data_IF_509248494327
#
_entry.id   IF_509248494327
#
_cell.length_a   1.000
_cell.length_b   1.000
_cell.length_c   1.000
_cell.angle_alpha   90.00
_cell.angle_beta   90.00
_cell.angle_gamma   90.00
#
_symmetry.space_group_name_H-M   'P 1'
#
loop_
_entity.id
_entity.type
_entity.pdbx_description
1 polymer ?
#
# COMPACT_ATOMS: atom_id res chain seq x y z
N UNK A 1 15.98 15.61 -14.55
CA UNK A 1 15.18 14.65 -14.95
C UNK A 1 13.89 15.35 -14.97
N UNK A 2 12.84 15.07 -15.88
CA UNK A 2 11.84 15.06 -15.93
C UNK A 2 11.18 13.94 -16.64
N UNK A 3 9.49 13.64 -16.22
CA UNK A 3 8.69 12.29 -16.47
C UNK A 3 7.56 12.99 -17.60
N UNK A 4 7.50 12.21 -18.82
CA UNK A 4 6.66 12.82 -19.77
C UNK A 4 4.59 13.19 -19.40
N UNK A 5 4.33 13.27 -19.86
CA UNK A 5 2.40 13.03 -19.21
C UNK A 5 2.20 11.81 -19.69
N UNK A 6 2.83 11.57 -20.98
CA UNK A 6 2.13 9.94 -21.38
C UNK A 6 2.67 8.90 -20.01
N UNK A 7 3.74 8.74 -19.90
CA UNK A 7 4.08 7.69 -18.67
C UNK A 7 3.36 8.34 -17.45
N UNK A 8 3.05 9.47 -17.17
CA UNK A 8 2.37 9.35 -15.78
C UNK A 8 0.91 8.64 -15.72
N UNK A 9 0.14 9.12 -16.93
CA UNK A 9 -0.72 8.62 -17.37
C UNK A 9 -0.97 7.23 -17.55
N UNK A 10 -0.22 6.61 -17.50
CA UNK A 10 0.10 5.02 -17.54
C UNK A 10 -0.31 4.27 -16.10
N UNK A 11 -0.12 5.48 -14.84
CA UNK A 11 -0.23 4.81 -14.01
C UNK A 11 -1.31 4.68 -13.52
N UNK A 12 -2.19 3.82 -12.96
CA UNK A 12 -3.44 3.64 -12.58
C UNK A 12 -3.34 4.27 -10.81
N UNK A 13 -3.63 5.73 -10.95
CA UNK A 13 -3.69 5.92 -9.30
C UNK A 13 -4.86 5.66 -8.02
N UNK A 14 -5.47 5.51 -7.56
CA UNK A 14 -6.75 5.38 -6.49
C UNK A 14 -7.07 5.15 -5.46
N UNK A 15 -7.45 5.93 -4.71
CA UNK A 15 -7.71 6.42 -3.30
C UNK A 15 -8.16 4.45 -2.66
N UNK A 16 -7.63 4.39 -1.86
CA UNK A 16 -8.24 2.86 -0.76
C UNK A 16 -8.32 3.71 0.20
N UNK A 17 -8.89 2.68 1.28
CA UNK A 17 -9.18 3.00 3.21
C UNK A 17 -8.24 1.41 3.40
N UNK A 18 -7.31 2.31 4.60
CA UNK A 18 -6.54 0.69 5.30
C UNK A 18 -7.87 0.09 6.09
N UNK A 19 -7.73 -1.39 5.87
CA UNK A 19 -8.67 -1.99 6.59
C UNK A 19 -8.12 -2.55 8.29
N UNK A 20 -7.26 -3.50 7.63
CA UNK A 20 -6.44 -3.85 8.46
C UNK A 20 -5.11 -3.83 8.39
N UNK A 21 -4.18 -4.01 9.39
CA UNK A 21 -2.62 -3.90 9.52
C UNK A 21 -2.14 -5.33 10.05
N UNK A 22 -1.29 -5.85 9.96
CA UNK A 22 -0.51 -7.29 10.77
C UNK A 22 0.88 -7.03 10.29
N UNK A 23 1.34 -6.95 11.52
CA UNK A 23 3.20 -6.88 12.04
C UNK A 23 3.43 -8.44 11.03
N UNK A 24 4.63 -8.01 10.49
CA UNK A 24 5.52 -8.99 10.27
C UNK A 24 6.78 -9.70 11.31
N UNK A 25 6.51 -10.62 12.24
CA UNK A 25 7.85 -11.66 12.57
C UNK A 25 8.97 -11.06 12.08
N UNK A 26 9.44 -10.33 12.63
CA UNK A 26 11.15 -9.94 12.03
C UNK A 26 11.76 -9.72 11.18
N UNK A 27 10.69 -8.24 11.09
CA UNK A 27 10.47 -7.24 10.14
C UNK A 27 10.18 -5.71 11.06
N UNK A 28 10.64 -5.11 10.98
CA UNK A 28 10.29 -3.38 11.73
C UNK A 28 10.11 -2.54 10.92
N UNK A 29 10.46 -2.58 9.44
CA UNK A 29 9.89 -1.90 8.29
C UNK A 29 9.20 -1.33 8.29
N UNK A 30 8.82 -2.48 8.11
CA UNK A 30 7.33 -3.21 7.07
C UNK A 30 6.32 -4.25 7.67
N UNK A 31 5.00 -3.34 7.45
CA UNK A 31 3.92 -4.36 7.78
C UNK A 31 2.89 -4.75 6.52
N UNK A 32 2.15 -6.09 6.67
CA UNK A 32 1.53 -6.36 5.88
C UNK A 32 0.14 -5.40 6.39
N UNK A 33 -0.66 -5.17 5.27
CA UNK A 33 -2.16 -4.36 5.26
C UNK A 33 -3.20 -5.20 4.28
N UNK A 34 -4.19 -5.12 4.70
CA UNK A 34 -5.24 -5.09 3.79
C UNK A 34 -6.06 -3.75 3.31
N UNK A 35 -5.99 -3.64 2.31
CA UNK A 35 -7.11 -2.21 2.02
C UNK A 35 -8.00 -2.34 0.86
N UNK A 36 -9.27 -1.44 1.01
CA UNK A 36 -10.19 -1.40 -0.11
C UNK A 36 -10.31 0.14 -1.04
N UNK A 37 -10.36 -1.09 -2.01
CA UNK A 37 -10.73 0.33 -3.60
C UNK A 37 -12.08 0.31 -3.68
N UNK A 38 -13.12 -0.02 -2.88
CA UNK A 38 -14.20 0.15 -3.22
C UNK A 38 -14.73 -0.82 -4.26
N UNK A 39 -14.41 -1.25 -5.01
CA UNK A 39 -14.74 -2.64 -6.19
C UNK A 39 -14.19 -3.80 -5.61
N UNK A 40 -13.10 -3.90 -5.22
CA UNK A 40 -11.85 -4.76 -4.12
C UNK A 40 -10.96 -4.64 -3.52
N UNK A 41 -10.95 -5.73 -2.56
CA UNK A 41 -10.17 -5.68 -1.50
C UNK A 41 -8.41 -6.10 -1.67
N UNK A 42 -7.30 -5.57 -1.52
CA UNK A 42 -5.85 -5.91 -1.96
C UNK A 42 -4.81 -6.15 -0.64
N UNK A 43 -3.99 -7.44 -0.69
CA UNK A 43 -2.98 -7.18 0.47
C UNK A 43 -1.57 -6.53 -0.14
N UNK A 44 -1.20 -5.58 0.94
CA UNK A 44 0.00 -4.92 0.10
C UNK A 44 1.06 -4.89 1.55
N UNK A 45 2.32 -4.83 1.17
CA UNK A 45 3.19 -4.53 1.77
C UNK A 45 3.35 -3.03 1.77
N UNK A 46 3.38 -2.23 3.65
CA UNK A 46 3.23 -0.71 3.55
C UNK A 46 4.35 -0.80 4.31
N UNK A 47 5.47 0.02 3.84
CA UNK A 47 7.12 0.50 4.57
C UNK A 47 6.77 1.41 5.55
N UNK A 48 7.42 1.87 6.05
CA UNK A 48 7.77 3.02 7.14
C UNK A 48 6.49 2.60 8.16
N UNK A 49 6.89 1.47 8.90
CA UNK A 49 6.01 0.69 10.08
C UNK A 49 6.64 1.37 11.22
N UNK A 50 7.63 1.46 11.40
CA UNK A 50 8.92 1.97 12.54
C UNK A 50 8.49 3.60 12.70
N UNK A 51 7.71 4.17 12.29
CA UNK A 51 7.57 5.35 12.14
C UNK A 51 5.82 5.67 12.82
N UNK A 52 4.96 4.36 12.61
CA UNK A 52 3.38 4.64 12.85
C UNK A 52 3.36 3.25 13.73
N UNK A 53 2.54 3.86 14.70
CA UNK A 53 1.68 2.32 15.55
C UNK A 53 0.75 1.85 14.37
N UNK A 54 0.18 0.63 14.13
CA UNK A 54 -0.81 -0.47 13.32
C UNK A 54 -2.21 0.41 13.62
N UNK A 55 -2.37 0.62 14.47
CA UNK A 55 -3.52 0.74 15.13
C UNK A 55 -4.06 2.35 14.36
N UNK A 56 -2.88 3.17 13.89
CA UNK A 56 -3.32 4.65 13.54
C UNK A 56 -2.92 4.73 12.00
N UNK A 57 -3.21 3.46 11.42
CA UNK A 57 -2.74 3.41 9.70
C UNK A 57 -4.32 2.72 9.48
N UNK A 58 -4.93 1.91 11.00
CA UNK A 58 -6.30 1.37 10.07
C UNK A 58 -7.34 2.56 9.93
N UNK A 59 -8.07 2.51 9.01
CA UNK A 59 -9.35 3.43 8.70
C UNK A 59 -8.89 4.81 7.94
N UNK A 60 -7.18 5.00 7.96
CA UNK A 60 -6.52 5.93 6.51
C UNK A 60 -6.99 5.66 5.86
N UNK A 61 -6.94 6.90 4.47
CA UNK A 61 -7.39 7.23 3.30
C UNK A 61 -6.12 7.16 2.79
N UNK A 62 -5.31 6.53 1.82
CA UNK A 62 -4.35 6.40 1.28
C UNK A 62 -4.75 6.52 -0.65
N UNK A 63 -3.28 6.44 -1.23
CA UNK A 63 -3.14 6.44 -2.79
C UNK A 63 -2.46 5.12 -2.81
N UNK A 64 -2.76 4.56 -3.99
CA UNK A 64 -2.03 3.26 -4.44
C UNK A 64 -1.85 3.57 -5.86
N UNK A 65 -1.02 2.39 -6.22
CA UNK A 65 -0.74 2.48 -7.63
C UNK A 65 -1.75 0.93 -7.77
N UNK A 66 -2.93 1.09 -8.56
CA UNK A 66 -3.47 -0.20 -8.64
C UNK A 66 -3.13 -0.89 -9.80
N UNK A 67 -2.17 -0.61 -10.65
CA UNK A 67 -1.81 -1.11 -11.89
C UNK A 67 -0.64 -2.32 -11.84
N UNK A 68 0.50 -2.02 -10.89
CA UNK A 68 1.51 -2.53 -10.61
C UNK A 68 1.30 -3.82 -10.48
N UNK A 69 2.51 -4.03 -11.23
CA UNK A 69 2.46 -6.17 -10.82
C UNK A 69 2.66 -6.36 -10.03
N UNK A 70 2.30 -7.41 -9.68
CA UNK A 70 2.17 -8.22 -8.37
C UNK A 70 3.48 -8.54 -8.16
N UNK A 71 4.31 -8.30 -6.94
CA UNK A 71 5.75 -8.74 -6.68
C UNK A 71 5.55 -9.72 -5.05
N UNK A 72 5.54 -10.82 -4.86
CA UNK A 72 5.66 -11.78 -4.29
C UNK A 72 6.66 -11.00 -3.56
N UNK A 73 6.36 -10.84 -2.11
CA UNK A 73 7.50 -10.49 -0.64
C UNK A 73 7.41 -11.83 0.02
N UNK A 74 8.94 -11.82 0.36
CA UNK A 74 9.42 -12.85 1.50
C UNK A 74 9.35 -12.75 2.59
N UNK A 75 7.45 -12.69 2.85
CA UNK A 75 7.13 -12.66 4.62
C UNK A 75 7.72 -13.91 5.66
#
# INVERSE_FOLDING_TARGET
>A
MSISYDDFQKLDLRVAKILKIEEIPGKTKIVKGEIDLGDETRDVIIGGAEFYEPEDLIGKTVIVVANLEPKKWPV
#
